data_IF_535374721984
#
_entry.id   IF_535374721984
#
_cell.length_a   1.000
_cell.length_b   1.000
_cell.length_c   1.000
_cell.angle_alpha   90.00
_cell.angle_beta   90.00
_cell.angle_gamma   90.00
#
_symmetry.space_group_name_H-M   'P 1'
#
loop_
_entity.id
_entity.type
_entity.pdbx_description
1 polymer ?
#
# COMPACT_ATOMS: atom_id res chain seq x y z
N UNK A 1 1.56 30.27 -6.49
CA UNK A 1 1.49 28.55 -6.07
C UNK A 1 1.80 28.40 -5.01
N UNK A 2 0.70 28.42 -4.01
CA UNK A 2 1.03 28.04 -2.55
C UNK A 2 1.37 26.42 -2.44
N UNK A 3 2.54 25.89 -2.02
CA UNK A 3 2.51 25.23 -1.75
C UNK A 3 1.68 24.60 -0.49
N UNK A 4 0.61 23.72 -0.76
CA UNK A 4 -0.13 22.97 0.13
C UNK A 4 0.84 22.43 0.83
N UNK A 5 1.64 22.19 2.00
CA UNK A 5 1.84 21.54 3.14
C UNK A 5 1.45 20.18 2.99
N UNK A 6 1.46 19.21 2.34
CA UNK A 6 1.37 17.51 3.13
C UNK A 6 1.32 17.17 4.71
N UNK A 7 1.37 17.58 5.01
CA UNK A 7 1.89 17.27 6.33
C UNK A 7 0.87 16.26 6.52
N UNK A 8 1.93 15.03 6.64
CA UNK A 8 1.31 13.62 7.16
C UNK A 8 0.88 13.64 8.26
N UNK A 9 -0.72 13.35 8.02
CA UNK A 9 -1.68 12.99 9.74
C UNK A 9 -1.28 11.73 10.03
N UNK A 10 -0.36 11.96 11.14
CA UNK A 10 0.55 11.05 11.78
C UNK A 10 -0.46 10.93 12.76
N UNK A 11 -1.27 8.92 12.74
CA UNK A 11 -1.63 9.19 13.55
C UNK A 11 -1.56 8.37 15.23
N UNK A 12 -0.41 8.66 15.21
CA UNK A 12 0.33 8.42 16.45
C UNK A 12 0.53 9.85 17.23
N UNK A 13 0.31 10.61 16.39
CA UNK A 13 0.25 12.68 16.62
C UNK A 13 -0.51 12.35 17.71
N UNK A 14 0.00 13.42 18.74
CA UNK A 14 -0.90 13.98 19.89
C UNK A 14 -2.16 14.31 19.43
N UNK A 15 -3.51 14.50 19.57
CA UNK A 15 -4.45 15.25 18.94
C UNK A 15 -4.19 16.88 19.03
N UNK A 16 -4.40 17.65 17.50
CA UNK A 16 -4.11 18.48 17.62
C UNK A 16 -5.38 19.34 18.84
N UNK A 17 -5.03 20.87 19.35
CA UNK A 17 -5.83 21.43 19.88
C UNK A 17 -7.02 21.62 19.28
N UNK A 18 -7.89 21.54 19.20
CA UNK A 18 -8.96 22.39 18.55
C UNK A 18 -8.95 23.49 18.29
N UNK A 19 -9.16 24.55 17.24
CA UNK A 19 -9.34 26.18 16.71
C UNK A 19 -10.40 26.16 17.73
N UNK A 20 -11.56 25.76 17.73
CA UNK A 20 -12.59 26.19 18.73
C UNK A 20 -13.82 25.24 18.41
N UNK A 21 -14.61 25.26 19.39
CA UNK A 21 -15.97 24.97 19.65
C UNK A 21 -17.24 25.28 18.70
N UNK A 22 -17.77 24.51 17.90
CA UNK A 22 -18.62 24.86 16.88
C UNK A 22 -20.19 24.46 17.20
N UNK A 23 -21.37 25.03 17.13
CA UNK A 23 -22.46 24.41 17.06
C UNK A 23 -22.47 23.75 16.09
N UNK A 24 -23.54 22.19 15.83
CA UNK A 24 -23.68 21.48 15.17
C UNK A 24 -24.54 21.80 14.08
N UNK A 25 -25.30 22.61 14.20
CA UNK A 25 -25.85 23.83 13.61
C UNK A 25 -25.46 24.46 12.48
N UNK A 26 -24.32 25.02 12.86
CA UNK A 26 -23.45 25.86 12.04
C UNK A 26 -22.52 24.68 11.11
N UNK A 27 -22.54 23.80 10.97
CA UNK A 27 -21.72 22.39 10.25
C UNK A 27 -22.59 22.24 9.13
N UNK A 28 -21.94 22.34 7.91
CA UNK A 28 -22.92 22.01 6.68
C UNK A 28 -22.04 20.96 6.22
N UNK A 29 -22.82 19.70 5.73
CA UNK A 29 -22.25 18.38 4.90
C UNK A 29 -21.78 18.91 3.47
N UNK A 30 -20.64 18.69 2.79
CA UNK A 30 -19.92 18.69 1.70
C UNK A 30 -20.80 18.12 0.55
N UNK A 31 -21.72 18.57 -0.12
CA UNK A 31 -22.86 17.83 -1.18
C UNK A 31 -21.42 16.89 -2.32
N UNK A 32 -20.10 17.12 -2.68
CA UNK A 32 -19.02 16.83 -3.48
C UNK A 32 -18.67 15.41 -2.35
N UNK A 33 -18.70 15.02 -1.37
CA UNK A 33 -18.48 13.69 -0.91
C UNK A 33 -18.33 12.69 -1.86
N UNK A 34 -17.12 11.85 -1.58
CA UNK A 34 -17.77 10.75 -2.15
C UNK A 34 -18.39 9.86 -1.78
N UNK A 35 -18.23 10.14 -0.52
CA UNK A 35 -18.92 8.08 0.28
C UNK A 35 -20.37 8.86 1.13
N UNK A 36 -21.27 8.61 0.56
CA UNK A 36 -22.33 8.87 0.74
C UNK A 36 -23.55 7.89 1.56
N UNK A 37 -23.06 6.82 1.31
CA UNK A 37 -23.91 5.88 2.44
C UNK A 37 -22.48 5.26 3.98
N UNK A 38 -23.59 5.02 4.66
CA UNK A 38 -22.98 5.05 6.02
C UNK A 38 -23.85 4.09 6.44
N UNK A 39 -23.36 2.84 7.02
CA UNK A 39 -24.13 1.89 7.32
C UNK A 39 -24.31 2.22 9.18
N UNK A 40 -25.82 1.95 8.92
CA UNK A 40 -26.66 2.82 10.12
C UNK A 40 -26.19 2.23 11.30
N UNK A 41 -26.05 0.88 11.97
CA UNK A 41 -25.00 0.18 12.90
C UNK A 41 -24.12 0.48 13.47
N UNK A 42 -22.79 0.98 12.14
CA UNK A 42 -21.74 1.38 12.18
C UNK A 42 -21.89 2.80 12.64
N UNK A 43 -23.23 3.86 12.34
CA UNK A 43 -22.90 5.17 13.02
C UNK A 43 -23.39 5.19 14.16
N UNK A 44 -24.81 3.89 14.68
CA UNK A 44 -24.89 4.28 15.89
C UNK A 44 -24.16 3.78 16.72
N UNK A 45 -22.75 2.30 16.81
CA UNK A 45 -21.58 2.24 17.40
C UNK A 45 -20.88 3.70 17.87
N UNK A 46 -20.67 4.34 16.67
CA UNK A 46 -20.07 5.67 16.69
C UNK A 46 -20.23 6.36 17.27
N UNK A 47 -21.81 6.54 17.42
CA UNK A 47 -22.73 7.84 18.27
C UNK A 47 -22.37 7.24 20.27
N UNK A 48 -22.79 6.09 20.28
CA UNK A 48 -22.65 5.58 21.81
C UNK A 48 -21.35 5.66 21.69
N UNK A 49 -20.03 5.75 21.57
CA UNK A 49 -18.65 5.91 22.05
C UNK A 49 -18.61 7.13 22.30
N UNK A 50 -19.10 8.56 21.03
CA UNK A 50 -18.98 10.17 21.32
C UNK A 50 -20.03 10.41 22.64
N UNK A 51 -20.91 9.29 22.63
CA UNK A 51 -21.72 9.70 24.07
C UNK A 51 -20.91 9.43 25.69
N UNK A 52 -19.99 8.48 25.46
CA UNK A 52 -19.60 8.07 26.77
C UNK A 52 -17.71 9.05 26.53
N UNK A 53 -16.72 9.27 25.15
CA UNK A 53 -15.99 9.70 25.23
C UNK A 53 -15.59 11.29 24.87
N UNK A 54 -16.80 11.39 24.30
CA UNK A 54 -16.51 12.78 23.93
C UNK A 54 -16.14 12.67 22.46
N UNK A 55 -15.86 14.06 21.94
CA UNK A 55 -14.94 14.14 20.50
C UNK A 55 -13.91 14.35 20.73
N UNK A 56 -12.72 13.54 20.65
CA UNK A 56 -11.71 13.09 20.66
C UNK A 56 -10.79 13.82 19.91
N UNK A 57 -10.88 13.63 18.62
CA UNK A 57 -10.50 14.42 17.36
C UNK A 57 -11.05 15.37 16.37
N UNK A 58 -10.96 16.73 16.25
CA UNK A 58 -11.55 17.43 16.11
C UNK A 58 -12.05 17.21 14.28
N UNK A 59 -13.02 18.31 13.61
CA UNK A 59 -13.56 17.87 12.69
C UNK A 59 -12.25 18.81 11.53
N UNK A 60 -12.31 18.94 10.37
CA UNK A 60 -11.41 19.88 8.86
C UNK A 60 -12.89 20.41 8.71
N UNK A 61 -13.04 21.66 9.03
CA UNK A 61 -14.00 22.53 8.46
C UNK A 61 -13.32 23.92 7.49
N UNK A 62 -14.17 24.49 6.82
CA UNK A 62 -13.79 25.55 6.29
C UNK A 62 -14.89 26.53 6.28
N UNK A 63 -15.09 28.11 6.36
CA UNK A 63 -15.61 28.70 6.39
C UNK A 63 -16.42 28.70 5.29
N UNK A 64 -17.99 28.89 5.12
CA UNK A 64 -18.70 28.79 4.19
C UNK A 64 -20.17 29.46 4.62
N UNK A 65 -20.55 30.60 3.60
CA UNK A 65 -21.81 31.40 3.68
C UNK A 65 -21.62 32.35 4.62
N UNK A 66 -22.36 32.44 5.32
CA UNK A 66 -22.80 33.45 6.44
C UNK A 66 -21.32 33.57 7.97
N UNK A 67 -20.94 34.40 8.54
CA UNK A 67 -20.02 34.20 10.12
C UNK A 67 -20.31 33.55 10.55
N UNK A 68 -19.62 32.23 11.22
CA UNK A 68 -19.48 31.30 11.68
C UNK A 68 -20.41 30.27 11.49
N UNK A 69 -21.03 29.85 10.12
CA UNK A 69 -21.08 28.88 9.65
C UNK A 69 -19.70 27.96 8.54
N UNK A 70 -19.60 27.10 8.65
CA UNK A 70 -18.63 26.09 8.09
C UNK A 70 -19.01 25.03 7.30
N UNK A 71 -18.33 24.35 6.41
CA UNK A 71 -18.64 23.02 5.48
C UNK A 71 -17.43 22.19 5.65
N UNK A 72 -18.18 21.38 6.18
CA UNK A 72 -17.37 20.16 6.88
C UNK A 72 -16.49 19.59 5.69
N UNK A 73 -14.92 19.16 5.79
CA UNK A 73 -14.24 19.01 4.69
C UNK A 73 -13.80 17.42 4.86
N UNK A 74 -13.44 17.14 6.25
CA UNK A 74 -13.23 15.69 6.79
C UNK A 74 -14.24 15.44 7.95
N UNK A 75 -14.21 13.72 8.00
CA UNK A 75 -14.99 13.59 9.32
C UNK A 75 -16.54 13.66 9.23
N UNK A 76 -16.92 13.88 8.60
CA UNK A 76 -19.01 14.21 8.08
C UNK A 76 -19.34 12.77 8.85
N UNK A 77 -18.86 11.65 8.84
CA UNK A 77 -19.35 10.33 9.47
C UNK A 77 -19.52 10.40 11.45
N UNK A 78 -18.64 11.98 12.07
CA UNK A 78 -18.34 11.97 12.68
C UNK A 78 -19.42 12.85 13.58
N UNK A 79 -19.75 14.40 12.27
CA UNK A 79 -20.73 15.16 12.54
C UNK A 79 -22.09 14.13 12.71
N UNK A 80 -22.34 13.28 11.84
CA UNK A 80 -24.13 12.96 11.99
C UNK A 80 -23.66 11.91 13.08
N UNK A 81 -22.86 11.16 13.88
CA UNK A 81 -22.49 10.60 14.80
C UNK A 81 -23.30 11.18 15.77
N UNK A 82 -22.43 12.56 16.37
CA UNK A 82 -22.43 13.84 16.94
C UNK A 82 -24.01 13.96 17.15
N UNK A 83 -25.32 14.30 16.36
CA UNK A 83 -26.20 14.60 16.04
C UNK A 83 -27.11 13.43 16.55
N UNK A 84 -26.74 12.61 16.27
CA UNK A 84 -27.60 11.19 17.28
C UNK A 84 -27.12 11.23 18.24
N UNK A 85 -25.55 11.25 19.12
CA UNK A 85 -25.34 11.65 20.56
C UNK A 85 -26.24 12.79 20.71
N UNK A 86 -26.73 13.55 20.63
CA UNK A 86 -27.07 14.83 20.79
C UNK A 86 -25.83 15.47 21.71
N UNK A 87 -24.90 15.91 21.00
CA UNK A 87 -23.52 16.58 21.42
C UNK A 87 -23.90 17.98 20.24
N UNK A 88 -24.09 18.97 21.10
CA UNK A 88 -24.21 20.45 20.43
C UNK A 88 -22.82 21.37 19.94
N UNK A 89 -21.76 21.11 21.03
CA UNK A 89 -20.50 22.13 20.47
C UNK A 89 -19.69 20.44 19.92
N UNK A 90 -19.13 20.81 18.51
CA UNK A 90 -18.41 20.00 18.29
C UNK A 90 -16.24 20.91 17.99
N UNK A 91 -15.77 19.83 18.36
CA UNK A 91 -14.35 20.59 18.23
C UNK A 91 -14.33 20.46 16.69
N UNK A 92 -13.58 22.15 16.44
CA UNK A 92 -13.19 21.72 14.66
C UNK A 92 -11.61 22.65 14.96
N UNK A 93 -11.02 22.24 13.51
CA UNK A 93 -9.93 23.06 12.43
C UNK A 93 -10.31 24.06 11.57
N UNK A 94 -10.05 25.02 11.71
CA UNK A 94 -10.99 26.03 11.14
C UNK A 94 -9.84 25.92 9.87
N UNK A 95 -9.90 25.77 8.14
CA UNK A 95 -8.69 25.96 7.90
C UNK A 95 -9.08 26.80 6.39
N UNK A 96 -8.81 27.87 5.78
CA UNK A 96 -9.12 28.55 4.77
C UNK A 96 -8.45 27.49 3.66
N UNK A 97 -9.36 26.86 2.61
CA UNK A 97 -9.20 25.84 1.73
C UNK A 97 -10.18 25.82 0.31
N UNK A 98 -9.94 26.46 -0.46
CA UNK A 98 -10.65 26.32 -2.11
C UNK A 98 -11.10 25.06 -2.18
N UNK A 99 -12.29 25.18 -3.27
CA UNK A 99 -12.75 23.79 -3.77
C UNK A 99 -11.65 22.58 -3.85
N UNK A 100 -10.80 22.79 -4.91
CA UNK A 100 -9.80 21.96 -5.18
C UNK A 100 -9.06 21.59 -4.15
N UNK A 101 -8.47 22.39 -3.41
CA UNK A 101 -8.12 21.94 -1.96
C UNK A 101 -8.93 20.90 -1.38
N UNK A 102 -9.77 21.42 -0.97
CA UNK A 102 -10.80 20.65 -0.13
C UNK A 102 -10.92 19.08 -0.65
N UNK A 103 -11.10 19.13 -1.96
CA UNK A 103 -11.50 17.79 -2.93
C UNK A 103 -10.37 17.15 -2.47
N UNK A 104 -9.43 18.05 -2.60
CA UNK A 104 -7.38 17.21 -2.52
C UNK A 104 -7.45 16.45 -0.89
N UNK A 105 -7.76 16.92 -0.12
CA UNK A 105 -7.94 17.07 1.54
C UNK A 105 -8.84 15.33 1.61
N UNK A 106 -10.17 15.73 1.03
CA UNK A 106 -11.25 14.67 0.94
C UNK A 106 -10.42 13.30 0.42
N UNK A 107 -10.10 13.40 -0.53
CA UNK A 107 -9.37 11.86 -1.40
C UNK A 107 -8.43 11.48 -0.24
N UNK A 108 -7.32 12.44 0.25
CA UNK A 108 -6.16 11.91 1.02
C UNK A 108 -6.71 10.75 1.89
N UNK A 109 -7.83 11.79 2.87
CA UNK A 109 -8.61 10.90 3.95
C UNK A 109 -9.06 9.87 3.37
N UNK A 110 -9.62 9.90 2.46
CA UNK A 110 -10.03 8.12 2.13
C UNK A 110 -9.32 7.40 1.85
N UNK A 111 -8.55 7.45 1.22
CA UNK A 111 -7.37 6.73 1.21
C UNK A 111 -6.54 6.41 2.21
N UNK A 112 -6.66 6.90 3.30
CA UNK A 112 -5.17 6.56 4.81
C UNK A 112 -6.66 5.24 5.36
N UNK A 113 -7.84 5.33 4.93
CA UNK A 113 -8.66 4.42 5.65
C UNK A 113 -8.17 3.30 5.79
N UNK A 114 -8.36 2.12 6.51
CA UNK A 114 -7.91 1.22 7.39
C UNK A 114 -8.86 0.00 6.35
N UNK A 115 -9.79 0.06 5.76
CA UNK A 115 -10.62 -0.44 5.57
C UNK A 115 -10.75 -0.45 3.95
N UNK A 116 -10.13 0.40 3.31
CA UNK A 116 -9.98 0.51 1.77
C UNK A 116 -8.98 -0.98 0.92
N UNK A 117 -9.86 -1.32 -0.21
CA UNK A 117 -9.26 -2.31 -1.09
C UNK A 117 -8.17 -1.71 -1.70
N UNK A 118 -7.10 -2.64 -2.54
CA UNK A 118 -6.54 -1.96 -3.47
C UNK A 118 -6.78 -1.49 -4.85
N UNK A 119 -7.55 -1.79 -5.08
CA UNK A 119 -8.25 -0.73 -6.73
C UNK A 119 -8.38 0.62 -5.83
N UNK A 120 -9.78 0.79 -4.77
CA UNK A 120 -9.87 1.93 -4.54
C UNK A 120 -9.00 2.97 -3.64
N UNK A 121 -7.71 2.13 -3.35
CA UNK A 121 -6.46 2.98 -2.89
C UNK A 121 -5.80 3.43 -4.68
N UNK A 122 -5.82 2.46 -5.40
CA UNK A 122 -4.63 2.76 -6.42
C UNK A 122 -5.97 3.85 -7.68
N UNK A 123 -7.03 4.11 -7.22
CA UNK A 123 -7.94 5.22 -8.17
C UNK A 123 -7.74 6.39 -7.19
N UNK A 124 -7.79 6.22 -6.04
CA UNK A 124 -7.15 7.65 -5.29
C UNK A 124 -6.12 8.09 -5.20
N UNK A 125 -5.17 7.35 -5.78
CA UNK A 125 -3.82 8.00 -6.11
C UNK A 125 -3.75 8.42 -7.38
N UNK A 126 -4.42 8.00 -8.67
CA UNK A 126 -4.73 8.00 -9.84
C UNK A 126 -5.12 9.66 -10.16
N UNK A 127 -6.52 9.23 -9.28
CA UNK A 127 -7.17 11.08 -9.10
C UNK A 127 -6.32 12.40 -8.31
N UNK A 128 -5.27 11.72 -7.46
CA UNK A 128 -4.38 12.49 -6.99
C UNK A 128 -3.58 13.25 -8.19
N UNK A 129 -2.95 12.00 -8.64
CA UNK A 129 -2.12 12.57 -10.22
C UNK A 129 -2.68 13.17 -11.54
N UNK A 130 -3.83 12.60 -11.62
CA UNK A 130 -4.47 13.50 -12.77
C UNK A 130 -4.96 14.75 -12.44
N UNK A 131 -5.81 15.14 -11.49
CA UNK A 131 -6.37 16.64 -11.12
C UNK A 131 -5.53 17.79 -10.29
N UNK A 132 -4.06 17.01 -9.53
CA UNK A 132 -3.62 17.77 -9.24
C UNK A 132 -2.17 17.76 -9.26
N UNK A 133 -1.59 16.75 -10.39
CA UNK A 133 -0.34 16.86 -10.74
C UNK A 133 0.51 16.55 -10.06
N UNK A 134 0.44 15.66 -8.67
CA UNK A 134 0.92 14.91 -7.92
C UNK A 134 1.72 13.81 -8.67
N UNK A 135 3.03 13.48 -8.50
CA UNK A 135 4.16 12.58 -8.68
C UNK A 135 3.96 11.14 -7.47
N UNK A 136 4.69 10.50 -8.31
CA UNK A 136 4.55 8.94 -7.83
C UNK A 136 5.10 9.42 -6.41
N UNK A 137 6.40 10.02 -6.36
CA UNK A 137 7.27 10.31 -5.39
C UNK A 137 6.77 11.27 -4.40
N UNK A 138 6.28 12.59 -4.64
CA UNK A 138 5.12 13.08 -3.80
C UNK A 138 4.29 12.34 -3.00
N UNK A 139 3.44 11.75 -3.74
CA UNK A 139 2.50 10.64 -3.09
C UNK A 139 3.00 9.98 -2.30
N UNK A 140 4.18 9.28 -2.43
CA UNK A 140 4.94 8.42 -1.42
C UNK A 140 5.18 8.96 -0.54
N UNK A 141 5.96 10.18 -0.16
CA UNK A 141 6.46 10.81 0.87
C UNK A 141 5.18 11.31 1.78
N UNK A 142 4.09 11.94 0.81
CA UNK A 142 3.19 12.44 2.19
C UNK A 142 2.22 11.49 2.74
N UNK A 143 2.15 10.31 2.10
CA UNK A 143 1.55 9.13 2.59
C UNK A 143 1.83 7.97 3.63
N UNK A 144 3.89 8.13 3.02
CA UNK A 144 5.04 7.36 4.13
C UNK A 144 4.09 6.02 3.58
N UNK A 145 4.37 6.13 2.34
CA UNK A 145 4.02 4.81 1.52
C UNK A 145 5.70 4.86 0.40
N UNK A 146 5.84 3.26 0.20
CA UNK A 146 7.20 3.49 -1.05
C UNK A 146 6.64 3.71 -2.49
N UNK A 147 7.50 4.43 -3.04
CA UNK A 147 7.38 4.90 -4.66
C UNK A 147 6.58 3.56 -5.28
N UNK A 148 7.33 2.51 -5.09
CA UNK A 148 6.91 1.21 -5.72
C UNK A 148 5.61 0.38 -5.07
N UNK A 149 5.45 0.98 -3.78
CA UNK A 149 4.43 0.43 -3.30
C UNK A 149 3.06 1.06 -4.41
N UNK A 150 3.26 2.91 -4.69
CA UNK A 150 2.32 3.12 -5.07
C UNK A 150 2.38 2.68 -7.16
N UNK A 151 3.17 2.59 -7.60
CA UNK A 151 3.23 2.10 -9.03
C UNK A 151 2.77 0.72 -8.55
N UNK A 152 2.53 -0.01 -7.95
CA UNK A 152 2.35 -1.56 -8.46
C UNK A 152 1.16 -1.17 -7.65
N UNK A 153 0.78 -0.88 -7.06
CA UNK A 153 -1.04 -0.42 -7.09
C UNK A 153 -1.55 -0.21 -8.46
N UNK A 154 -1.10 1.23 -8.69
CA UNK A 154 -1.83 2.08 -10.13
C UNK A 154 -1.50 0.83 -11.58
N UNK A 155 -0.51 0.36 -11.37
CA UNK A 155 -0.96 -1.03 -12.35
C UNK A 155 -1.90 -1.56 -12.80
N UNK A 156 -2.66 -1.78 -10.92
CA UNK A 156 -3.98 -2.46 -11.17
C UNK A 156 -5.21 -2.56 -11.80
N UNK A 157 -4.86 -0.52 -12.07
CA UNK A 157 -6.32 0.00 -13.38
C UNK A 157 -5.89 -0.39 -14.29
N UNK A 158 -4.81 -0.74 -14.51
CA UNK A 158 -4.45 -1.49 -16.09
C UNK A 158 -4.79 -2.73 -16.36
N UNK A 159 -5.20 -3.69 -15.76
CA UNK A 159 -6.32 -4.86 -15.71
C UNK A 159 -7.31 -5.02 -16.28
N UNK A 160 -8.07 -5.82 -17.21
CA UNK A 160 -9.64 -6.01 -17.80
C UNK A 160 -10.17 -5.60 -16.31
N UNK A 161 -11.66 -5.23 -17.06
CA UNK A 161 -12.75 -4.61 -15.65
C UNK A 161 -13.19 -6.27 -14.88
N UNK A 162 -13.04 -7.13 -15.41
CA UNK A 162 -13.60 -8.52 -15.27
C UNK A 162 -12.93 -9.11 -14.59
N UNK A 163 -11.35 -8.71 -14.25
CA UNK A 163 -10.18 -9.23 -13.54
C UNK A 163 -10.30 -8.08 -12.09
N UNK A 164 -10.53 -6.66 -12.14
CA UNK A 164 -11.21 -6.14 -11.29
C UNK A 164 -11.87 -6.00 -10.37
N UNK A 165 -13.03 -6.56 -11.23
CA UNK A 165 -14.32 -7.24 -10.42
C UNK A 165 -14.06 -7.91 -9.57
N UNK A 166 -13.08 -9.31 -10.04
CA UNK A 166 -12.67 -10.41 -8.88
C UNK A 166 -12.13 -9.86 -7.62
N UNK A 167 -11.17 -8.82 -8.35
CA UNK A 167 -10.56 -8.44 -7.09
C UNK A 167 -11.31 -7.41 -6.21
N UNK A 168 -12.49 -6.93 -6.52
CA UNK A 168 -13.37 -6.04 -5.51
C UNK A 168 -13.72 -6.96 -4.92
N UNK A 169 -14.49 -8.00 -5.13
CA UNK A 169 -15.20 -9.42 -5.00
C UNK A 169 -14.10 -9.94 -3.77
N UNK A 170 -13.01 -9.50 -3.49
CA UNK A 170 -11.96 -10.78 -2.84
C UNK A 170 -11.62 -12.13 -3.23
N UNK A 171 -12.01 -12.13 -4.33
CA UNK A 171 -11.48 -13.36 -4.58
C UNK A 171 -10.65 -13.41 -5.71
N UNK A 172 -10.11 -12.96 -5.53
CA UNK A 172 -8.51 -12.78 -6.18
C UNK A 172 -7.81 -11.97 -4.86
N UNK A 173 -6.48 -12.60 -4.46
CA UNK A 173 -5.62 -11.38 -3.77
C UNK A 173 -5.02 -10.33 -4.54
N UNK A 174 -5.12 -9.22 -3.55
CA UNK A 174 -4.60 -8.40 -4.42
C UNK A 174 -3.12 -8.40 -4.44
N UNK A 175 -2.27 -8.20 -3.52
CA UNK A 175 -1.31 -8.26 -3.21
C UNK A 175 -0.39 -9.45 -4.64
N UNK A 176 -0.80 -10.55 -4.69
CA UNK A 176 -0.09 -11.80 -5.07
C UNK A 176 -0.73 -11.95 -6.31
N UNK A 177 -1.78 -12.46 -6.86
CA UNK A 177 -2.34 -13.01 -7.85
C UNK A 177 -2.52 -12.02 -8.69
N UNK A 178 -3.06 -10.69 -8.59
CA UNK A 178 -2.75 -9.41 -8.60
C UNK A 178 -1.23 -9.01 -9.62
N UNK A 179 -0.55 -9.42 -9.36
CA UNK A 179 1.01 -9.44 -9.49
C UNK A 179 1.17 -10.35 -10.76
N UNK A 180 0.92 -11.25 -10.60
CA UNK A 180 0.65 -12.36 -12.13
C UNK A 180 0.15 -11.54 -13.09
N UNK A 181 -0.75 -11.90 -12.98
CA UNK A 181 -2.11 -10.90 -13.71
C UNK A 181 -1.41 -9.68 -14.52
N UNK A 182 -1.08 -9.07 -13.87
CA UNK A 182 -0.60 -7.47 -14.79
C UNK A 182 0.41 -7.46 -15.45
N UNK A 183 1.23 -8.72 -15.51
CA UNK A 183 2.52 -9.19 -16.36
C UNK A 183 1.87 -10.00 -17.77
N UNK A 184 0.36 -10.54 -17.34
CA UNK A 184 0.12 -11.66 -18.63
C UNK A 184 -0.57 -10.97 -19.41
N UNK A 185 -0.21 -11.42 -20.72
CA UNK A 185 -0.95 -10.47 -21.85
C UNK A 185 -2.71 -11.26 -21.88
N UNK A 186 -3.39 -12.59 -21.14
CA UNK A 186 -4.37 -13.05 -21.03
C UNK A 186 -4.58 -12.97 -19.59
N UNK A 187 -4.70 -12.01 -19.05
CA UNK A 187 -5.11 -11.75 -17.34
C UNK A 187 -6.27 -11.91 -17.21
N UNK A 188 -7.37 -12.21 -17.89
CA UNK A 188 -8.56 -12.60 -17.63
C UNK A 188 -8.97 -13.97 -17.78
N UNK A 189 -8.19 -14.72 -18.74
CA UNK A 189 -8.56 -16.10 -18.82
C UNK A 189 -7.82 -16.76 -17.15
N UNK A 190 -6.37 -16.56 -17.46
CA UNK A 190 -5.69 -16.60 -15.89
C UNK A 190 -6.34 -16.48 -14.68
N UNK A 191 -7.15 -15.03 -14.76
CA UNK A 191 -8.04 -15.03 -13.68
C UNK A 191 -9.15 -15.99 -13.14
N UNK A 192 -10.09 -16.38 -14.43
CA UNK A 192 -10.68 -17.10 -14.41
C UNK A 192 -10.25 -18.60 -13.82
N UNK A 193 -9.42 -18.96 -14.43
CA UNK A 193 -8.36 -20.33 -13.70
C UNK A 193 -8.20 -20.27 -12.41
N UNK A 194 -7.64 -19.11 -12.09
CA UNK A 194 -7.05 -18.90 -10.72
C UNK A 194 -8.64 -19.18 -9.93
N UNK A 195 -9.40 -18.57 -10.01
CA UNK A 195 -10.52 -18.31 -9.76
C UNK A 195 -11.24 -19.81 -9.29
N UNK A 196 -11.37 -20.57 -10.64
CA UNK A 196 -12.40 -21.51 -10.84
C UNK A 196 -11.69 -23.01 -10.03
N UNK A 197 -10.29 -22.64 -10.09
CA UNK A 197 -9.26 -23.80 -9.57
C UNK A 197 -8.77 -23.49 -8.17
N UNK A 198 -9.31 -22.68 -7.88
CA UNK A 198 -8.34 -22.07 -6.51
C UNK A 198 -6.98 -22.18 -6.20
N UNK A 199 -6.19 -22.01 -7.54
CA UNK A 199 -4.81 -22.07 -7.26
C UNK A 199 -3.98 -21.23 -6.67
N UNK A 200 -2.78 -21.72 -5.90
CA UNK A 200 -2.18 -20.94 -5.23
C UNK A 200 -1.21 -19.49 -5.84
N UNK A 201 -1.04 -18.97 -5.34
CA UNK A 201 -0.06 -17.79 -6.10
C UNK A 201 1.23 -18.22 -6.64
N UNK A 202 1.79 -18.78 -6.12
CA UNK A 202 3.17 -19.95 -6.98
C UNK A 202 2.24 -20.53 -8.37
N UNK A 203 1.74 -21.42 -8.19
CA UNK A 203 0.77 -21.88 -9.67
C UNK A 203 0.45 -20.77 -10.49
N UNK A 204 -0.21 -19.54 -10.33
CA UNK A 204 -0.40 -18.41 -11.09
C UNK A 204 0.50 -17.84 -11.96
N UNK A 205 1.65 -17.31 -10.87
CA UNK A 205 2.80 -17.08 -11.52
C UNK A 205 3.35 -17.90 -12.33
N UNK A 206 3.38 -19.67 -12.39
CA UNK A 206 3.69 -20.47 -12.83
C UNK A 206 2.88 -20.43 -14.39
N UNK A 207 1.48 -20.13 -13.99
CA UNK A 207 1.08 -20.23 -15.20
C UNK A 207 0.60 -18.93 -16.24
N UNK A 208 1.06 -18.10 -15.59
CA UNK A 208 1.50 -16.40 -16.07
C UNK A 208 2.68 -16.71 -16.80
N UNK A 209 3.63 -17.27 -16.57
CA UNK A 209 5.01 -17.65 -17.30
C UNK A 209 4.66 -18.39 -18.40
N UNK A 210 3.33 -19.45 -18.12
CA UNK A 210 3.21 -20.37 -19.43
C UNK A 210 2.84 -19.69 -20.56
N UNK A 211 1.73 -19.24 -20.36
CA UNK A 211 0.61 -18.59 -20.46
C UNK A 211 1.18 -17.46 -21.58
N UNK A 212 2.18 -16.85 -21.41
CA UNK A 212 2.45 -15.44 -21.88
C UNK A 212 3.39 -15.49 -23.25
N UNK A 213 2.82 -16.60 -23.96
CA UNK A 213 3.99 -16.81 -25.29
C UNK A 213 4.71 -15.62 -25.64
N UNK A 214 5.30 -15.13 -24.85
CA UNK A 214 6.92 -14.86 -24.49
C UNK A 214 7.35 -15.99 -24.26
N UNK A 215 8.07 -17.07 -25.49
CA UNK A 215 8.91 -17.52 -25.61
C UNK A 215 10.10 -15.90 -24.98
N UNK A 216 10.58 -16.09 -23.40
CA UNK A 216 11.68 -15.50 -23.34
C UNK A 216 12.93 -16.44 -24.30
N UNK A 217 13.11 -15.99 -25.20
CA UNK A 217 13.95 -16.48 -25.65
C UNK A 217 15.44 -16.60 -24.81
N UNK A 218 14.70 -17.89 -24.47
CA UNK A 218 16.28 -18.93 -23.45
C UNK A 218 17.06 -18.65 -24.63
N UNK A 219 18.13 -17.12 -24.71
CA UNK A 219 19.01 -17.25 -25.28
C UNK A 219 20.32 -18.56 -25.55
N UNK A 220 20.34 -19.79 -26.12
CA UNK A 220 20.92 -20.76 -26.44
C UNK A 220 22.20 -20.63 -25.29
N UNK A 221 21.45 -21.50 -23.66
CA UNK A 221 22.42 -21.24 -23.41
C UNK A 221 23.22 -21.42 -23.85
N UNK A 222 23.76 -20.59 -24.03
CA UNK A 222 25.81 -20.35 -24.28
C UNK A 222 25.72 -21.21 -23.04
N UNK A 223 26.27 -22.92 -23.18
CA UNK A 223 26.68 -23.38 -22.50
C UNK A 223 26.97 -23.17 -20.85
N UNK A 224 26.70 -23.04 -19.90
CA UNK A 224 27.22 -22.76 -18.45
C UNK A 224 28.24 -22.30 -18.89
N UNK A 225 28.93 -21.45 -18.50
CA UNK A 225 30.71 -21.41 -18.61
C UNK A 225 30.56 -22.43 -17.26
N UNK A 226 31.79 -23.61 -18.14
CA UNK A 226 32.15 -24.40 -16.75
C UNK A 226 32.70 -24.14 -16.00
N UNK A 227 31.90 -24.24 -14.60
CA UNK A 227 32.25 -23.66 -13.63
C UNK A 227 34.11 -24.54 -13.12
N UNK A 228 34.56 -22.97 -13.06
CA UNK A 228 35.78 -23.06 -12.51
C UNK A 228 36.56 -24.50 -11.24
N UNK A 229 37.36 -24.98 -11.51
CA UNK A 229 37.75 -26.15 -10.97
C UNK A 229 37.99 -25.90 -9.39
N UNK A 230 38.62 -24.78 -9.69
CA UNK A 230 38.61 -24.47 -7.88
C UNK A 230 37.30 -23.84 -7.25
N UNK A 231 36.52 -23.06 -8.29
CA UNK A 231 34.90 -22.69 -7.77
C UNK A 231 34.54 -24.26 -7.02
N UNK A 232 34.61 -25.16 -7.63
CA UNK A 232 33.77 -26.33 -7.21
C UNK A 232 34.43 -26.82 -6.13
N UNK A 233 35.59 -26.83 -5.91
CA UNK A 233 36.28 -27.53 -4.88
C UNK A 233 36.10 -26.30 -3.42
N UNK A 234 36.03 -25.03 -3.43
CA UNK A 234 35.44 -24.35 -2.56
C UNK A 234 33.78 -24.61 -2.65
N UNK A 235 32.72 -24.50 -3.49
CA UNK A 235 31.98 -24.85 -2.79
C UNK A 235 31.78 -26.37 -2.49
N UNK A 236 32.54 -27.28 -2.12
CA UNK A 236 32.29 -28.07 -1.70
C UNK A 236 33.09 -28.55 -0.40
N UNK A 237 34.27 -27.67 -0.19
CA UNK A 237 34.69 -27.24 1.34
C UNK A 237 33.77 -26.50 1.65
N UNK A 238 33.41 -25.52 1.30
CA UNK A 238 32.11 -24.71 2.14
C UNK A 238 30.84 -25.47 2.67
N UNK A 239 30.17 -26.50 1.74
CA UNK A 239 29.16 -26.80 2.20
C UNK A 239 29.85 -28.28 2.86
N UNK A 240 31.12 -29.24 3.60
CA UNK A 240 31.25 -30.21 4.07
C UNK A 240 31.43 -29.72 5.43
N UNK A 241 32.08 -28.22 5.37
CA UNK A 241 31.82 -27.46 6.93
C UNK A 241 30.94 -26.70 7.40
N UNK A 242 29.97 -26.16 6.84
CA UNK A 242 28.73 -25.88 6.95
C UNK A 242 27.69 -26.82 6.91
N UNK A 243 27.74 -28.02 6.50
CA UNK A 243 26.60 -28.84 6.58
C UNK A 243 25.77 -28.79 5.56
N UNK A 244 26.25 -27.60 4.74
CA UNK A 244 24.52 -27.03 3.52
C UNK A 244 25.27 -27.25 2.45
N UNK A 245 24.09 -26.69 1.85
CA UNK A 245 24.20 -26.67 0.38
C UNK A 245 24.50 -25.65 -0.37
N UNK A 246 25.81 -25.22 -0.83
CA UNK A 246 26.44 -24.15 -0.97
C UNK A 246 26.47 -23.97 -3.25
N UNK A 247 26.14 -22.45 -3.11
CA UNK A 247 26.57 -22.45 -4.70
C UNK A 247 27.49 -21.11 -4.87
N UNK A 248 28.07 -21.45 -5.56
CA UNK A 248 28.71 -20.28 -6.19
C UNK A 248 29.04 -19.86 -7.63
N UNK A 249 28.13 -18.74 -7.73
CA UNK A 249 27.87 -17.93 -9.52
C UNK A 249 28.70 -16.69 -9.54
N UNK A 250 30.03 -16.47 -10.48
CA UNK A 250 30.76 -15.93 -10.95
C UNK A 250 29.87 -14.92 -11.75
N UNK A 251 30.03 -13.91 -11.99
CA UNK A 251 29.70 -13.10 -13.48
C UNK A 251 30.42 -12.92 -14.32
N UNK A 252 30.23 -12.76 -15.39
CA UNK A 252 31.41 -13.33 -16.52
C UNK A 252 32.11 -12.27 -16.44
N UNK A 253 33.87 -12.14 -16.23
CA UNK A 253 34.71 -11.38 -17.00
C UNK A 253 34.67 -10.19 -15.42
N UNK A 254 33.66 -10.58 -14.62
CA UNK A 254 33.68 -9.70 -13.16
C UNK A 254 34.46 -10.18 -11.59
N UNK A 255 35.25 -9.68 -11.12
CA UNK A 255 35.36 -10.23 -9.88
C UNK A 255 34.57 -9.85 -8.65
N UNK A 256 32.88 -10.02 -9.04
CA UNK A 256 31.72 -10.15 -8.60
C UNK A 256 30.98 -11.44 -8.52
N UNK A 257 30.19 -11.83 -7.89
CA UNK A 257 29.60 -13.03 -7.90
C UNK A 257 28.29 -13.58 -6.98
N UNK A 258 27.25 -14.23 -6.60
CA UNK A 258 26.22 -14.61 -6.04
C UNK A 258 27.07 -16.02 -5.29
N UNK A 259 26.92 -15.80 -3.91
CA UNK A 259 27.45 -16.93 -2.87
C UNK A 259 25.71 -17.73 -2.66
N UNK A 260 24.88 -18.71 -2.99
CA UNK A 260 23.87 -19.04 -2.15
C UNK A 260 24.52 -20.39 -1.46
N UNK A 261 23.59 -19.99 -0.13
CA UNK A 261 23.65 -21.30 0.61
C UNK A 261 22.34 -21.39 1.59
N UNK A 262 21.71 -22.92 1.01
CA UNK A 262 20.46 -23.44 1.43
C UNK A 262 20.42 -23.74 2.62
N UNK A 263 19.50 -23.25 3.90
CA UNK A 263 19.30 -24.06 5.13
C UNK A 263 18.39 -25.19 4.69
N UNK A 264 18.10 -26.29 5.94
CA UNK A 264 16.59 -27.01 5.41
C UNK A 264 15.78 -26.85 7.04
N UNK A 265 16.67 -26.41 8.28
CA UNK A 265 16.30 -25.93 9.15
C UNK A 265 16.59 -24.48 9.99
N UNK A 266 15.62 -23.96 10.97
CA UNK A 266 15.63 -22.75 11.56
C UNK A 266 16.96 -23.03 12.31
N UNK A 267 17.93 -24.40 12.69
CA UNK A 267 18.81 -24.27 13.54
C UNK A 267 20.00 -24.18 12.77
N UNK A 268 19.93 -24.67 11.42
CA UNK A 268 20.95 -23.77 9.91
C UNK A 268 20.89 -22.83 10.10
N UNK A 269 19.83 -22.07 10.18
CA UNK A 269 19.59 -21.01 9.95
C UNK A 269 20.70 -20.04 11.09
N UNK A 270 19.83 -20.25 12.12
CA UNK A 270 21.05 -19.95 13.70
C UNK A 270 22.37 -20.06 13.43
N UNK A 271 22.62 -21.48 13.05
CA UNK A 271 24.31 -21.60 12.96
C UNK A 271 25.31 -21.02 11.83
N UNK A 272 24.44 -20.57 10.87
CA UNK A 272 24.94 -19.83 9.75
C UNK A 272 25.04 -18.20 9.85
N UNK A 273 24.19 -17.67 10.69
CA UNK A 273 23.84 -16.46 11.54
C UNK A 273 25.41 -16.30 12.40
N UNK A 274 25.20 -17.18 13.39
CA UNK A 274 26.19 -17.10 14.50
C UNK A 274 27.71 -17.10 13.52
N UNK A 275 28.13 -17.74 12.37
CA UNK A 275 29.41 -18.21 11.85
C UNK A 275 29.61 -16.79 11.40
N UNK A 276 28.19 -16.07 10.63
CA UNK A 276 28.85 -15.25 9.58
C UNK A 276 28.94 -13.76 10.90
N UNK A 277 28.33 -13.77 11.83
CA UNK A 277 28.69 -12.77 12.75
C UNK A 277 29.94 -12.91 13.62
N UNK A 278 30.61 -13.92 13.76
CA UNK A 278 31.91 -13.97 14.05
C UNK A 278 33.18 -13.07 13.03
N UNK A 279 32.88 -12.55 11.73
CA UNK A 279 33.78 -12.38 11.02
C UNK A 279 34.16 -10.85 11.28
N UNK A 280 35.30 -10.87 11.14
CA UNK A 280 35.74 -9.02 11.55
C UNK A 280 35.17 -8.22 10.38
N UNK A 281 34.97 -7.02 10.55
CA UNK A 281 34.39 -5.85 9.89
C UNK A 281 35.37 -5.61 8.86
N UNK A 282 34.87 -5.78 7.47
CA UNK A 282 35.46 -5.57 6.72
C UNK A 282 36.04 -4.20 6.10
N UNK A 283 36.50 -3.16 7.56
CA UNK A 283 37.20 -2.38 7.84
C UNK A 283 38.53 -2.32 8.02
N UNK A 284 39.03 -3.33 8.33
CA UNK A 284 40.36 -3.06 9.03
C UNK A 284 40.93 -4.26 7.78
N UNK A 285 40.76 -4.15 6.84
CA UNK A 285 41.97 -5.47 5.96
C UNK A 285 42.46 -4.30 4.94
#
# INVERSE_FOLDING_TARGET
>A
MADVHLAPTDTTAPPRRPDSLVPVENLHPNPDQPRRDFAEDALLELAESLRQKGVIQPLIVRPHGEPGHYQIVVSERRWRAAQLAQIHDLPVLIRELDDTEVLEVAIIENIQRADLNALEEALGYRQLMDRFGHTQEKLAEALSKSRSHIANLLRLLQLPDEVQTLLRGGQLTXCYHARALVTSPNAAELARQIVTKGLSVREAERLALTSGGAKRKTMPXAGKPEKDADTRALEADLAANLGMSVRIDHEPGGESGLMTIRYNTLDDLDRLCRALSQLPPLADL
#
